data_IF_447813565858
#
_entry.id   IF_447813565858
#
_cell.length_a   1.000
_cell.length_b   1.000
_cell.length_c   1.000
_cell.angle_alpha   90.00
_cell.angle_beta   90.00
_cell.angle_gamma   90.00
#
_symmetry.space_group_name_H-M   'P 1'
#
loop_
_entity.id
_entity.type
_entity.pdbx_description
1 polymer ?
#
# COMPACT_ATOMS: atom_id res chain seq x y z
N UNK A 1 -2.06 -21.00 -0.78
CA UNK A 1 -2.18 -21.26 -2.27
C UNK A 1 -0.98 -21.92 -2.17
N UNK A 2 -0.50 -22.72 -2.48
CA UNK A 2 1.10 -23.21 -2.59
C UNK A 2 1.68 -21.86 -3.90
N UNK A 3 2.94 -21.28 -3.45
CA UNK A 3 3.71 -20.15 -4.40
C UNK A 3 4.00 -21.54 -5.99
N UNK A 4 3.53 -21.54 -6.81
CA UNK A 4 4.09 -22.09 -8.03
C UNK A 4 5.57 -22.01 -8.13
N UNK A 5 6.64 -23.26 -8.61
CA UNK A 5 7.92 -22.84 -8.55
C UNK A 5 7.46 -22.05 -10.45
N UNK A 6 8.82 -21.08 -10.77
CA UNK A 6 7.95 -21.04 -12.16
C UNK A 6 9.54 -21.76 -13.00
N UNK A 7 8.95 -22.35 -14.46
CA UNK A 7 9.06 -22.91 -15.48
C UNK A 7 10.26 -22.38 -16.07
N UNK A 8 11.25 -23.32 -16.08
CA UNK A 8 12.42 -22.87 -16.96
C UNK A 8 12.36 -21.67 -18.00
N UNK A 9 11.67 -21.86 -19.06
CA UNK A 9 10.89 -20.69 -19.79
C UNK A 9 10.40 -19.32 -18.95
N UNK A 10 9.93 -19.50 -18.06
CA UNK A 10 9.21 -18.45 -17.25
C UNK A 10 10.48 -17.76 -16.64
N UNK A 11 11.65 -18.25 -16.16
CA UNK A 11 12.36 -17.65 -15.52
C UNK A 11 13.42 -16.47 -16.61
N UNK A 12 13.58 -17.40 -17.82
CA UNK A 12 14.39 -17.10 -19.11
C UNK A 12 13.53 -15.54 -19.19
N UNK A 13 12.49 -15.63 -19.76
CA UNK A 13 11.79 -14.31 -19.84
C UNK A 13 12.02 -13.30 -18.98
N UNK A 14 11.60 -13.90 -17.62
CA UNK A 14 11.99 -12.84 -16.89
C UNK A 14 13.23 -11.96 -16.17
N UNK A 15 14.53 -12.91 -16.96
CA UNK A 15 15.66 -12.46 -16.75
C UNK A 15 15.38 -11.68 -17.91
N UNK A 16 15.02 -11.92 -19.21
CA UNK A 16 15.07 -10.54 -20.56
C UNK A 16 14.47 -9.58 -20.43
N UNK A 17 12.93 -9.81 -19.43
CA UNK A 17 12.48 -8.52 -19.56
C UNK A 17 13.20 -7.68 -18.16
N UNK A 18 13.57 -8.14 -17.06
CA UNK A 18 13.86 -7.31 -16.38
C UNK A 18 15.34 -6.85 -16.33
N UNK A 19 16.25 -6.90 -17.52
CA UNK A 19 17.35 -6.22 -18.12
C UNK A 19 16.21 -5.17 -19.17
N UNK A 20 15.69 -5.63 -19.48
CA UNK A 20 14.93 -4.45 -20.32
C UNK A 20 14.37 -2.95 -19.40
N UNK A 21 14.01 -3.46 -18.58
CA UNK A 21 13.39 -3.01 -17.56
C UNK A 21 14.68 -1.75 -17.16
N UNK A 22 15.59 -2.23 -16.55
CA UNK A 22 16.67 -1.97 -15.95
C UNK A 22 17.39 -0.92 -16.99
N UNK A 23 17.73 -1.08 -18.09
CA UNK A 23 17.37 -0.02 -19.31
C UNK A 23 16.79 1.11 -18.92
N UNK A 24 15.36 0.77 -18.95
CA UNK A 24 14.59 2.32 -19.16
C UNK A 24 14.57 2.76 -17.48
N UNK A 25 15.22 2.27 -16.49
CA UNK A 25 15.48 3.13 -15.81
C UNK A 25 16.46 4.64 -16.12
N UNK A 26 17.32 3.86 -16.43
CA UNK A 26 18.70 4.77 -17.03
C UNK A 26 17.84 5.97 -17.96
N UNK A 27 17.19 5.84 -18.33
CA UNK A 27 16.67 7.04 -19.21
C UNK A 27 14.92 7.36 -18.89
N UNK A 28 15.08 7.43 -17.40
CA UNK A 28 14.00 7.78 -16.81
C UNK A 28 14.16 9.06 -16.47
N UNK A 29 13.02 10.03 -17.05
CA UNK A 29 12.74 11.56 -16.97
C UNK A 29 11.51 12.07 -15.74
N UNK A 30 11.54 11.26 -14.63
CA UNK A 30 11.26 11.59 -13.25
C UNK A 30 9.61 10.90 -13.04
N UNK A 31 8.96 10.72 -14.23
CA UNK A 31 7.37 10.01 -13.30
C UNK A 31 7.78 8.34 -13.51
N UNK A 32 7.41 7.77 -12.70
CA UNK A 32 7.25 6.21 -12.11
C UNK A 32 6.20 5.63 -13.34
N UNK A 33 5.15 5.97 -12.98
CA UNK A 33 4.00 6.00 -14.16
C UNK A 33 3.96 5.39 -15.32
N UNK A 34 5.32 6.23 -16.52
CA UNK A 34 5.91 5.63 -17.69
C UNK A 34 6.69 4.45 -18.11
N UNK A 35 7.30 4.24 -16.77
CA UNK A 35 7.99 3.18 -16.66
C UNK A 35 6.81 1.82 -17.17
N UNK A 36 7.00 1.10 -17.91
CA UNK A 36 6.18 -0.40 -18.61
C UNK A 36 6.96 -1.31 -17.43
N UNK A 37 6.04 -2.03 -16.40
CA UNK A 37 6.94 -2.86 -15.34
C UNK A 37 6.56 -4.14 -16.10
N UNK A 38 7.19 -5.13 -15.85
CA UNK A 38 6.94 -6.42 -16.46
C UNK A 38 5.96 -7.50 -15.17
N UNK A 39 4.77 -8.07 -15.68
CA UNK A 39 3.90 -8.27 -15.11
C UNK A 39 4.23 -9.14 -13.49
N UNK A 40 5.25 -9.53 -13.20
CA UNK A 40 5.80 -10.18 -12.35
C UNK A 40 6.19 -8.85 -10.95
N UNK A 41 6.12 -8.04 -11.28
CA UNK A 41 6.57 -7.02 -10.72
C UNK A 41 5.31 -6.11 -9.92
N UNK A 42 4.44 -6.18 -10.67
CA UNK A 42 2.60 -5.79 -10.60
C UNK A 42 2.08 -6.41 -9.33
N UNK A 43 1.56 -5.53 -8.49
CA UNK A 43 0.00 -6.14 -7.07
C UNK A 43 -1.01 -5.80 -8.11
N UNK A 44 -1.81 -6.75 -7.77
CA UNK A 44 -3.05 -6.25 -7.87
C UNK A 44 -3.98 -5.36 -7.06
N UNK A 45 -3.43 -4.77 -6.17
CA UNK A 45 -4.00 -3.75 -5.13
C UNK A 45 -3.26 -2.04 -5.92
N UNK A 46 -4.73 -1.31 -6.15
CA UNK A 46 -4.68 -0.05 -6.27
C UNK A 46 -3.92 0.97 -5.30
N UNK A 47 -3.36 2.18 -5.57
CA UNK A 47 -3.13 3.19 -4.57
C UNK A 47 -4.29 3.97 -3.92
N UNK A 48 -5.51 3.62 -4.60
CA UNK A 48 -6.66 4.45 -3.78
C UNK A 48 -7.01 3.13 -2.75
N UNK A 49 -6.13 2.07 -2.44
CA UNK A 49 -6.81 1.44 -1.49
C UNK A 49 -5.75 1.48 -0.20
N UNK A 50 -4.72 2.10 -0.22
CA UNK A 50 -3.58 2.53 0.75
C UNK A 50 -4.03 3.40 1.68
N UNK A 51 -5.36 4.42 1.37
CA UNK A 51 -5.68 5.28 2.07
C UNK A 51 -6.46 4.42 3.50
N UNK A 52 -6.40 2.69 3.39
CA UNK A 52 -6.73 2.23 4.25
C UNK A 52 -5.91 2.08 5.63
N UNK A 53 -4.67 2.00 5.21
CA UNK A 53 -4.01 1.49 6.40
C UNK A 53 -3.79 2.64 7.45
N UNK A 54 -3.82 4.36 7.26
CA UNK A 54 -4.12 4.60 8.46
C UNK A 54 -5.14 3.84 9.82
N UNK A 55 -6.45 3.55 9.24
CA UNK A 55 -7.15 2.66 9.76
C UNK A 55 -7.58 1.62 10.23
N UNK A 56 -6.36 1.03 9.73
CA UNK A 56 -6.27 -0.57 10.61
C UNK A 56 -6.40 -0.92 11.73
N UNK A 57 -6.37 0.04 12.75
CA UNK A 57 -6.48 -0.53 14.11
C UNK A 57 -7.59 1.28 14.64
N UNK A 58 -8.68 0.85 14.45
CA UNK A 58 -9.99 2.08 14.50
C UNK A 58 -9.91 2.68 16.07
N UNK A 59 -10.02 1.97 17.48
CA UNK A 59 -10.15 1.93 18.20
C UNK A 59 -8.82 2.58 19.00
N UNK A 60 -7.57 2.54 18.20
CA UNK A 60 -5.91 3.33 18.49
C UNK A 60 -6.86 4.52 17.92
N UNK A 61 -6.75 4.68 16.31
CA UNK A 61 -6.98 5.88 16.06
C UNK A 61 -8.37 6.68 16.64
N UNK A 62 -9.54 6.51 17.31
CA UNK A 62 -10.00 7.09 18.28
C UNK A 62 -9.74 7.48 19.08
N UNK A 63 -8.90 6.62 20.34
CA UNK A 63 -8.38 6.82 21.76
C UNK A 63 -8.33 8.56 21.67
N UNK A 64 -7.32 8.92 21.30
CA UNK A 64 -6.50 10.45 21.73
C UNK A 64 -7.96 11.30 21.91
N UNK A 65 -9.28 11.02 20.90
CA UNK A 65 -10.44 12.22 21.16
C UNK A 65 -11.18 11.67 22.51
N UNK A 66 -11.12 10.36 23.35
CA UNK A 66 -11.48 10.57 24.76
C UNK A 66 -10.60 11.12 25.74
N UNK A 67 -9.38 11.32 25.51
CA UNK A 67 -8.17 12.06 26.26
C UNK A 67 -8.44 13.03 26.88
N UNK A 68 -8.51 13.45 27.96
CA UNK A 68 -8.12 14.94 28.56
C UNK A 68 -6.98 15.70 28.87
N UNK A 69 -6.12 14.71 29.36
CA UNK A 69 -4.79 15.27 29.53
C UNK A 69 -4.06 15.46 28.55
N UNK A 70 -3.49 16.59 27.94
CA UNK A 70 -2.98 16.80 26.24
C UNK A 70 -1.68 16.41 25.72
N UNK A 71 -0.86 15.80 27.57
CA UNK A 71 0.06 15.11 27.32
C UNK A 71 0.17 13.89 26.63
N UNK A 72 -0.79 13.23 27.78
CA UNK A 72 -1.43 11.73 26.97
C UNK A 72 -2.01 12.10 25.37
N UNK A 73 -3.02 12.66 25.35
CA UNK A 73 -3.54 12.76 24.32
C UNK A 73 -2.38 12.88 22.77
N UNK A 74 -1.60 13.88 22.96
CA UNK A 74 -0.30 13.46 22.24
C UNK A 74 0.84 11.99 22.06
N UNK A 75 0.54 11.80 23.20
CA UNK A 75 1.07 10.35 23.11
C UNK A 75 0.36 9.20 22.22
N UNK A 76 -0.98 9.21 22.32
CA UNK A 76 -2.01 8.66 21.93
C UNK A 76 -1.71 8.50 20.40
N UNK A 77 -1.91 9.65 20.22
CA UNK A 77 -1.43 10.25 18.35
C UNK A 77 -0.58 9.88 17.99
N UNK A 78 0.59 9.70 18.67
CA UNK A 78 2.21 9.32 18.43
C UNK A 78 1.96 8.13 18.11
N UNK A 79 1.60 6.99 19.02
CA UNK A 79 1.58 5.93 19.42
C UNK A 79 0.29 5.26 17.80
N UNK A 80 -0.55 5.69 17.86
CA UNK A 80 -1.75 5.81 16.34
C UNK A 80 -0.40 5.90 15.01
N UNK A 81 0.11 6.84 14.75
CA UNK A 81 0.98 6.88 13.92
C UNK A 81 1.91 5.91 13.76
N UNK A 82 2.25 5.63 14.63
CA UNK A 82 3.13 4.34 14.80
C UNK A 82 3.11 2.98 14.27
N UNK A 83 1.24 2.86 14.73
CA UNK A 83 1.24 1.63 14.31
C UNK A 83 0.50 1.45 13.06
N UNK A 84 0.15 3.00 12.31
CA UNK A 84 0.21 3.04 10.69
C UNK A 84 1.87 2.35 9.85
N UNK A 85 2.92 2.26 10.63
CA UNK A 85 4.01 2.29 9.81
C UNK A 85 3.96 1.01 9.36
N UNK A 86 3.99 -0.31 9.91
CA UNK A 86 3.61 -2.05 9.28
C UNK A 86 3.29 -1.81 7.86
N UNK A 87 1.78 -1.06 8.00
CA UNK A 87 0.68 -1.24 7.01
C UNK A 87 1.01 -0.46 5.73
N UNK A 88 1.47 0.55 5.69
CA UNK A 88 2.25 1.96 4.95
C UNK A 88 3.35 1.15 4.27
N UNK A 89 4.57 -0.13 4.60
CA UNK A 89 5.87 0.10 4.62
C UNK A 89 5.85 -1.27 4.68
N UNK A 90 5.50 -2.64 5.50
CA UNK A 90 6.15 -3.69 5.25
C UNK A 90 5.06 -4.85 5.19
N UNK A 91 3.39 -4.79 4.96
CA UNK A 91 2.40 -5.63 4.58
C UNK A 91 2.61 -6.11 2.99
N UNK A 92 3.28 -5.33 2.11
CA UNK A 92 3.90 -5.86 0.68
C UNK A 92 4.88 -6.97 0.60
N UNK A 93 5.77 -6.62 1.75
CA UNK A 93 6.77 -7.17 1.59
C UNK A 93 6.29 -8.45 2.22
N UNK A 94 5.62 -8.69 3.35
CA UNK A 94 5.29 -9.66 4.00
C UNK A 94 4.07 -10.78 3.24
N UNK A 95 3.43 -10.03 2.22
CA UNK A 95 2.08 -10.92 1.62
C UNK A 95 2.83 -11.30 0.00
N UNK A 96 3.63 -10.67 -0.34
CA UNK A 96 4.54 -10.90 -1.60
C UNK A 96 5.88 -11.38 -1.66
N UNK A 97 6.77 -11.31 -0.62
CA UNK A 97 7.77 -11.95 -0.41
C UNK A 97 8.82 -10.52 -1.07
N UNK A 98 8.51 -9.75 -1.68
CA UNK A 98 9.08 -8.17 -2.02
C UNK A 98 8.25 -7.43 -2.44
N UNK A 99 8.78 -5.86 -2.30
CA UNK A 99 7.40 -5.26 -2.68
C UNK A 99 7.28 -4.62 -4.43
N UNK A 100 6.09 -4.61 -4.51
CA UNK A 100 5.28 -4.94 -6.04
C UNK A 100 5.27 -3.57 -6.02
N UNK A 101 4.81 -3.00 -7.63
CA UNK A 101 4.43 -1.54 -7.88
C UNK A 101 2.76 -1.59 -7.67
N UNK A 102 2.24 -1.19 -7.24
CA UNK A 102 0.93 -1.52 -6.92
C UNK A 102 0.61 -0.66 -8.74
N UNK A 103 -1.43 -0.81 -8.24
CA UNK A 103 -1.85 -0.03 -10.01
C UNK A 103 -1.86 1.38 -9.94
N UNK A 104 -1.88 1.94 -10.65
CA UNK A 104 -1.75 3.13 -10.89
C UNK A 104 -3.57 4.11 -10.93
N UNK A 105 -4.16 4.13 -9.85
CA UNK A 105 -5.69 4.54 -10.44
C UNK A 105 -5.72 5.74 -11.18
N UNK A 106 -7.07 5.01 -11.94
CA UNK A 106 -7.61 6.20 -12.78
C UNK A 106 -8.52 7.33 -12.31
N UNK A 107 -8.64 8.62 -12.98
CA UNK A 107 -8.70 9.63 -12.22
C UNK A 107 -10.54 9.68 -11.71
N UNK A 108 -10.85 9.87 -11.13
CA UNK A 108 -11.89 9.54 -10.08
C UNK A 108 -12.06 8.31 -9.54
N UNK A 109 -11.29 7.10 -9.38
CA UNK A 109 -11.21 5.92 -9.00
C UNK A 109 -11.55 6.04 -7.20
N UNK A 110 -12.57 5.25 -7.16
CA UNK A 110 -12.60 5.55 -5.63
C UNK A 110 -12.50 4.15 -5.12
N UNK A 111 -11.88 4.27 -3.50
CA UNK A 111 -12.08 2.80 -2.87
C UNK A 111 -13.00 3.56 -1.31
N UNK A 112 -13.93 2.56 -1.18
CA UNK A 112 -15.15 2.91 -0.18
C UNK A 112 -14.83 1.82 1.05
N UNK A 113 -14.54 2.73 2.22
CA UNK A 113 -14.56 1.06 3.31
C UNK A 113 -15.06 1.49 4.57
N UNK A 114 -15.50 0.63 5.51
CA UNK A 114 -15.94 0.64 7.08
C UNK A 114 -14.94 -0.45 7.90
N UNK A 115 -15.01 0.40 9.15
CA UNK A 115 -14.67 -0.74 10.14
C UNK A 115 -15.52 -0.38 10.98
N UNK A 116 -16.05 -1.49 11.82
CA UNK A 116 -17.74 -1.96 12.71
C UNK A 116 -16.60 -1.94 14.18
N UNK A 117 -16.38 -1.52 15.09
CA UNK A 117 -15.26 -1.89 16.67
C UNK A 117 -16.28 -1.64 17.44
N UNK A 118 -15.79 -1.85 18.89
CA UNK A 118 -16.51 -1.11 20.32
C UNK A 118 -16.42 0.28 20.24
N UNK A 119 -15.10 0.94 19.48
CA UNK A 119 -14.97 2.38 19.89
C UNK A 119 -16.45 2.94 18.47
N UNK A 120 -16.88 2.26 17.68
CA UNK A 120 -17.83 2.88 16.97
C UNK A 120 -18.08 2.47 15.17
N UNK A 121 -18.31 3.18 14.55
CA UNK A 121 -18.22 2.83 12.80
C UNK A 121 -17.00 4.10 12.10
N UNK A 122 -16.12 3.48 11.73
CA UNK A 122 -15.29 4.76 11.00
C UNK A 122 -15.07 4.33 9.40
N UNK A 123 -15.77 5.13 8.54
CA UNK A 123 -15.46 5.41 7.56
C UNK A 123 -14.77 5.76 6.36
N UNK A 124 -14.39 5.19 5.80
CA UNK A 124 -13.04 5.52 4.45
C UNK A 124 -13.88 5.69 3.37
N UNK A 125 -13.35 7.17 2.48
CA UNK A 125 -13.74 7.46 1.40
C UNK A 125 -12.33 7.62 1.18
N UNK A 126 -11.62 7.55 -0.21
CA UNK A 126 -10.32 7.32 -1.06
C UNK A 126 -10.52 7.39 -2.38
N UNK A 127 -10.43 8.91 -2.86
CA UNK A 127 -10.51 9.46 -4.13
C UNK A 127 -9.23 9.61 -4.76
N UNK A 128 -8.96 9.05 -6.24
CA UNK A 128 -8.13 9.63 -7.26
C UNK A 128 -8.48 11.05 -7.43
N UNK A 129 -8.10 11.92 -7.04
CA UNK A 129 -8.30 13.33 -7.56
C UNK A 129 -7.30 14.08 -8.27
N UNK A 130 -6.18 13.67 -9.21
CA UNK A 130 -5.33 13.78 -9.97
C UNK A 130 -4.40 12.81 -10.23
#
# INVERSE_FOLDING_TARGET
MAAQTPTSAQAQANQGSWGAFLKSIASFNGDLSSLTAPPFILSSTSLTEFSSYWAEHPSILAAPAKEADPAKRALLVTKWFITTLKQQYASRSEQYGNEKKPLNPFLGELFLGKWEDDAGTTELISEQVR
#
